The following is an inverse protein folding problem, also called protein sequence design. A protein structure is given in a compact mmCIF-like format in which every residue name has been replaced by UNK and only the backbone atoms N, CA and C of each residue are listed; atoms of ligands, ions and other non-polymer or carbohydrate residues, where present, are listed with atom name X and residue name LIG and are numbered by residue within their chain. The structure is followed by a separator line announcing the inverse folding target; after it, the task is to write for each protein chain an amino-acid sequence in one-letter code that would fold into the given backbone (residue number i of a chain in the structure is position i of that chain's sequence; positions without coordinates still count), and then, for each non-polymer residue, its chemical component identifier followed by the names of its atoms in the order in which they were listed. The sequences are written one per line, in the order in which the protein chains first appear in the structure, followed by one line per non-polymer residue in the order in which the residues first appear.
data_IF_936997724442
#
_entry.id   IF_936997724442
#
_cell.length_a   1.000
_cell.length_b   1.000
_cell.length_c   1.000
_cell.angle_alpha   90.00
_cell.angle_beta   90.00
_cell.angle_gamma   90.00
#
_symmetry.space_group_name_H-M   'P 1'
#
loop_
_entity.id
_entity.type
_entity.pdbx_description
1 polymer ?
#
# COMPACT_ATOMS: atom_id res chain seq x y z
N UNK A 1 11.41 10.03 14.30
CA UNK A 1 12.21 10.91 12.91
C UNK A 1 12.61 10.51 11.66
N UNK A 2 12.42 9.08 11.28
CA UNK A 2 12.75 9.04 10.18
C UNK A 2 11.75 9.06 9.16
N UNK A 3 9.83 9.17 9.94
CA UNK A 3 8.80 9.74 9.26
C UNK A 3 8.96 11.21 8.76
N UNK A 4 9.52 12.09 9.63
CA UNK A 4 9.41 12.94 9.38
C UNK A 4 10.74 13.96 8.05
N UNK A 5 11.32 12.98 8.80
CA UNK A 5 12.71 12.92 7.48
C UNK A 5 12.58 12.24 6.02
N UNK A 6 11.56 11.41 6.08
CA UNK A 6 11.17 11.25 4.64
C UNK A 6 10.00 12.01 4.19
N UNK A 7 8.89 13.00 4.65
CA UNK A 7 7.85 13.96 4.23
C UNK A 7 8.94 15.23 4.14
N UNK A 8 9.61 15.27 5.17
CA UNK A 8 10.79 16.43 4.33
C UNK A 8 11.37 16.51 3.68
N UNK A 9 11.80 15.60 2.88
CA UNK A 9 12.56 15.53 1.43
C UNK A 9 11.46 15.64 0.49
N UNK A 10 10.13 16.29 0.89
CA UNK A 10 9.04 16.41 -0.29
C UNK A 10 9.08 17.78 -0.04
N UNK A 11 8.18 18.43 -1.12
CA UNK A 11 8.67 19.69 -1.75
C UNK A 11 7.03 20.35 -0.91
N UNK A 12 7.09 19.90 -0.12
CA UNK A 12 5.94 20.22 0.53
C UNK A 12 5.68 20.54 2.15
N UNK A 13 4.49 21.28 2.95
CA UNK A 13 5.06 21.82 3.99
C UNK A 13 4.94 21.08 4.99
N UNK A 14 4.85 20.76 6.27
CA UNK A 14 4.02 20.08 7.26
C UNK A 14 3.87 21.39 8.61
N UNK A 15 3.06 20.29 9.16
CA UNK A 15 2.99 21.32 10.67
C UNK A 15 2.25 19.81 11.45
N UNK A 16 3.43 20.18 12.86
CA UNK A 16 2.94 19.30 13.89
C UNK A 16 1.48 19.70 14.29
N UNK A 17 0.37 19.34 14.69
CA UNK A 17 -0.91 19.44 15.25
C UNK A 17 -1.48 18.80 16.29
N UNK A 18 -1.78 18.56 17.32
CA UNK A 18 -3.25 17.44 17.51
C UNK A 18 -4.48 17.41 16.54
N UNK A 19 -4.51 16.42 16.51
CA UNK A 19 -5.68 15.42 15.71
C UNK A 19 -7.00 14.85 15.73
N UNK A 20 -8.10 14.86 16.02
CA UNK A 20 -9.13 14.44 16.04
C UNK A 20 -9.01 12.87 16.53
N UNK A 21 -8.34 11.98 15.71
CA UNK A 21 -7.55 10.17 15.84
C UNK A 21 -5.89 10.92 16.38
N UNK A 22 -5.76 9.54 17.15
CA UNK A 22 -4.44 9.46 17.80
C UNK A 22 -3.29 9.01 16.40
N UNK A 23 -2.57 9.21 16.51
CA UNK A 23 -1.40 9.16 15.16
C UNK A 23 -1.76 9.72 14.07
N UNK A 24 -2.58 10.36 13.69
CA UNK A 24 -3.26 10.43 11.83
C UNK A 24 -2.11 11.33 11.61
N UNK A 25 -2.26 11.38 10.35
CA UNK A 25 -1.57 12.07 9.25
C UNK A 25 -3.08 12.41 8.20
N UNK A 26 -2.79 14.08 7.90
CA UNK A 26 -3.91 14.87 7.07
C UNK A 26 -3.42 15.45 6.32
N UNK A 27 -3.68 15.77 5.52
CA UNK A 27 -3.61 16.77 4.58
C UNK A 27 -4.57 18.27 4.03
N UNK A 28 -4.04 19.00 3.65
CA UNK A 28 -4.89 20.23 3.52
C UNK A 28 -3.85 21.12 2.15
N UNK A 29 -4.66 21.47 1.25
CA UNK A 29 -4.37 22.49 0.00
C UNK A 29 -4.79 23.92 0.33
N UNK A 30 -4.01 24.64 -0.18
CA UNK A 30 -3.88 26.02 -0.26
C UNK A 30 -5.23 26.10 -1.25
N UNK A 31 -6.14 27.06 -1.29
CA UNK A 31 -7.01 27.64 -2.27
C UNK A 31 -7.21 28.85 -2.71
N UNK A 32 -6.42 29.59 -1.68
CA UNK A 32 -6.39 31.23 -2.09
C UNK A 32 -5.16 31.68 -3.22
N UNK A 33 -5.10 32.54 -3.80
CA UNK A 33 -4.02 32.89 -4.83
C UNK A 33 -3.41 34.43 -4.34
N UNK A 34 -4.18 34.57 -3.18
CA UNK A 34 -3.53 36.04 -2.61
C UNK A 34 -2.85 35.73 -1.29
N UNK A 35 -2.13 36.48 -0.87
CA UNK A 35 -1.33 35.96 0.39
C UNK A 35 -1.31 36.97 1.47
N UNK A 36 -2.49 37.39 1.30
CA UNK A 36 -3.45 38.37 2.03
C UNK A 36 -4.72 37.93 2.58
N UNK A 37 -5.09 36.55 3.49
CA UNK A 37 -6.31 36.75 3.78
C UNK A 37 -5.62 35.47 5.15
N UNK A 38 -5.54 35.12 6.45
CA UNK A 38 -5.29 34.27 7.36
C UNK A 38 -6.18 32.91 6.67
N UNK A 39 -6.07 31.61 6.43
CA UNK A 39 -6.56 30.34 6.29
C UNK A 39 -7.36 29.95 5.40
N UNK A 40 -7.21 30.12 4.14
CA UNK A 40 -7.75 29.19 3.13
C UNK A 40 -7.04 28.40 2.67
N UNK A 41 -7.48 27.10 3.63
CA UNK A 41 -6.46 25.76 3.82
C UNK A 41 -8.24 25.28 3.54
N UNK A 42 -8.01 24.06 2.27
CA UNK A 42 -9.36 23.13 2.40
C UNK A 42 -8.37 21.43 2.92
N UNK A 43 -8.94 21.06 3.64
CA UNK A 43 -9.13 19.43 4.39
C UNK A 43 -9.71 18.85 3.09
N UNK A 44 -8.21 17.80 2.61
CA UNK A 44 -8.14 16.90 1.69
C UNK A 44 -8.96 15.84 2.53
N UNK A 45 -9.54 14.94 1.58
CA UNK A 45 -10.71 13.73 2.41
C UNK A 45 -9.95 12.19 2.70
N UNK A 46 -8.38 12.66 3.23
CA UNK A 46 -7.71 11.25 2.56
C UNK A 46 -7.23 11.41 4.66
N UNK A 47 -7.07 10.13 4.78
CA UNK A 47 -6.89 10.37 6.14
C UNK A 47 -5.56 9.00 6.53
N UNK A 48 -4.21 9.05 7.14
CA UNK A 48 -3.53 7.75 7.44
C UNK A 48 -3.42 7.40 8.72
N UNK A 49 -3.49 6.17 8.94
CA UNK A 49 -3.52 6.04 10.26
C UNK A 49 -2.61 5.16 10.54
N UNK A 50 -1.13 4.94 10.63
CA UNK A 50 -0.24 4.06 11.57
C UNK A 50 -1.25 3.22 12.92
N UNK A 51 -1.44 1.61 12.54
CA UNK A 51 -1.47 1.11 13.52
C UNK A 51 -0.70 0.36 14.38
N UNK A 52 -0.16 0.50 15.56
CA UNK A 52 0.77 -0.49 16.19
C UNK A 52 0.52 -2.04 16.26
N UNK A 53 1.61 -2.36 16.14
CA UNK A 53 1.31 -4.12 15.95
C UNK A 53 0.71 -4.92 17.15
N UNK A 54 1.31 -4.80 18.40
CA UNK A 54 0.75 -5.11 19.62
C UNK A 54 -1.04 -5.19 19.03
N UNK A 55 -1.92 -4.13 18.97
CA UNK A 55 -2.90 -3.60 19.06
C UNK A 55 -3.23 -4.19 18.04
N UNK A 56 -2.57 -4.26 16.55
CA UNK A 56 -3.56 -5.14 15.32
C UNK A 56 -3.43 -6.79 15.82
N UNK A 57 -2.68 -7.24 16.11
CA UNK A 57 -2.57 -8.48 16.88
C UNK A 57 -3.72 -8.46 17.71
N UNK A 58 -3.70 -7.85 18.84
CA UNK A 58 -5.05 -7.66 19.99
C UNK A 58 -6.09 -7.75 19.13
N UNK A 59 -6.41 -7.25 18.29
CA UNK A 59 -7.58 -7.01 17.52
C UNK A 59 -7.99 -7.64 16.67
N UNK A 60 -6.93 -8.80 15.84
CA UNK A 60 -7.30 -9.94 15.05
C UNK A 60 -7.54 -11.28 16.27
N UNK A 61 -7.01 -10.82 17.02
CA UNK A 61 -7.43 -12.36 18.22
C UNK A 61 -8.86 -12.22 19.19
N UNK A 62 -8.99 -10.95 19.14
CA UNK A 62 -10.48 -10.73 19.90
C UNK A 62 -11.32 -10.75 18.58
N UNK A 63 -11.78 -10.88 17.31
CA UNK A 63 -12.02 -11.07 15.82
C UNK A 63 -12.23 -12.52 16.42
N UNK A 64 -11.50 -13.32 16.41
CA UNK A 64 -11.45 -14.74 16.03
C UNK A 64 -12.34 -15.46 17.73
N UNK A 65 -12.39 -14.58 18.46
CA UNK A 65 -12.62 -15.09 19.69
C UNK A 65 -13.90 -14.43 20.12
N UNK A 66 -14.44 -12.97 19.37
CA UNK A 66 -15.48 -12.67 19.65
C UNK A 66 -16.79 -13.36 18.74
N UNK A 67 -16.26 -14.27 18.37
CA UNK A 67 -17.49 -15.57 17.95
C UNK A 67 -18.18 -16.31 19.52
N UNK A 68 -17.67 -16.05 20.67
CA UNK A 68 -17.73 -16.70 21.80
C UNK A 68 -18.16 -15.67 22.87
N UNK A 69 -17.62 -14.85 23.40
CA UNK A 69 -17.94 -13.94 24.80
C UNK A 69 -16.93 -12.76 24.86
N UNK A 70 -18.39 -11.56 25.20
CA UNK A 70 -17.60 -10.21 25.36
C UNK A 70 -17.34 -9.07 24.14
N UNK A 71 -17.65 -7.96 24.76
CA UNK A 71 -16.87 -6.28 23.44
C UNK A 71 -15.74 -6.07 23.76
N UNK A 72 -15.19 -7.03 23.32
CA UNK A 72 -13.65 -6.62 22.80
C UNK A 72 -13.43 -5.87 21.65
N UNK A 73 -12.28 -4.90 21.76
CA UNK A 73 -12.44 -4.30 20.31
C UNK A 73 -11.21 -4.77 19.03
N UNK A 74 -11.97 -5.22 18.13
CA UNK A 74 -12.01 -5.78 17.32
C UNK A 74 -11.38 -4.75 15.68
N UNK A 75 -10.86 -5.41 14.64
CA UNK A 75 -10.42 -4.40 13.40
C UNK A 75 -12.02 -4.09 13.07
N UNK A 76 -12.97 -4.23 13.00
CA UNK A 76 -14.02 -3.82 12.13
C UNK A 76 -14.36 -2.69 13.30
N UNK A 77 -14.45 -2.93 14.92
CA UNK A 77 -14.85 -2.06 15.35
C UNK A 77 -14.45 -0.79 15.83
N UNK A 78 -12.83 -0.84 15.46
CA UNK A 78 -12.07 0.12 15.44
C UNK A 78 -12.29 0.93 13.93
N UNK A 79 -12.03 0.16 13.24
CA UNK A 79 -12.50 1.17 11.91
C UNK A 79 -13.69 1.60 11.75
N UNK A 80 -14.57 1.24 12.61
CA UNK A 80 -16.58 1.61 12.42
C UNK A 80 -16.35 3.09 13.37
N UNK A 81 -15.57 3.40 14.90
CA UNK A 81 -15.05 4.47 15.45
C UNK A 81 -14.41 5.06 14.83
N UNK A 82 -13.16 5.26 14.59
CA UNK A 82 -12.36 5.99 13.64
C UNK A 82 -13.38 6.62 12.71
N UNK A 83 -14.38 6.04 11.84
CA UNK A 83 -15.23 6.21 10.61
C UNK A 83 -16.24 7.10 11.31
N UNK A 84 -16.78 6.81 12.46
CA UNK A 84 -17.82 7.75 12.96
C UNK A 84 -17.32 8.82 13.41
N UNK A 85 -15.90 9.22 13.61
CA UNK A 85 -15.13 10.12 14.12
C UNK A 85 -14.67 11.12 13.23
N UNK A 86 -14.50 10.83 11.43
CA UNK A 86 -14.04 11.14 10.38
C UNK A 86 -14.94 11.11 9.33
N UNK A 87 -16.40 11.83 9.65
CA UNK A 87 -17.23 11.58 8.78
C UNK A 87 -16.68 12.08 7.09
N UNK A 88 -17.17 11.46 6.26
CA UNK A 88 -16.67 11.73 4.82
C UNK A 88 -15.33 11.76 4.08
N UNK A 89 -14.45 11.58 5.02
CA UNK A 89 -13.02 11.06 4.98
C UNK A 89 -13.09 9.56 4.62
N UNK A 90 -12.06 9.07 3.59
CA UNK A 90 -11.21 8.50 3.18
C UNK A 90 -9.95 7.94 4.27
N UNK A 91 -10.57 6.68 5.23
CA UNK A 91 -9.53 6.17 6.18
C UNK A 91 -8.32 5.21 5.46
N UNK A 92 -7.53 5.55 5.32
CA UNK A 92 -6.13 4.15 4.95
C UNK A 92 -5.10 3.78 6.71
N UNK A 93 -4.94 2.22 6.16
CA UNK A 93 -4.55 2.10 7.38
C UNK A 93 -2.70 1.26 7.08
N UNK A 94 -1.75 1.52 7.43
CA UNK A 94 -0.95 1.19 7.82
C UNK A 94 -0.08 0.60 9.23
N UNK A 95 0.00 -1.04 9.17
CA UNK A 95 0.83 -1.86 10.18
C UNK A 95 2.78 -2.17 9.79
N UNK A 96 3.17 -2.04 10.86
CA UNK A 96 4.56 -1.67 10.31
C UNK A 96 5.16 -3.31 10.97
N UNK A 97 6.14 -3.93 10.64
CA UNK A 97 7.02 -4.83 11.58
C UNK A 97 6.34 -5.95 11.86
N UNK A 98 5.05 -6.36 10.93
CA UNK A 98 4.02 -7.74 11.37
C UNK A 98 5.03 -8.99 10.87
N UNK A 99 6.04 -8.76 9.74
CA UNK A 99 6.98 -10.07 9.26
C UNK A 99 7.59 -10.17 10.67
N UNK A 100 8.38 -9.61 11.33
CA UNK A 100 9.21 -9.53 12.31
C UNK A 100 8.16 -10.57 13.44
N UNK A 101 7.38 -9.97 13.77
CA UNK A 101 6.34 -10.81 14.59
C UNK A 101 6.17 -12.76 14.07
N UNK A 102 6.23 -12.82 12.71
CA UNK A 102 6.47 -14.53 12.16
C UNK A 102 7.87 -14.70 12.35
N UNK A 103 9.02 -13.78 12.18
CA UNK A 103 9.79 -14.35 12.08
C UNK A 103 10.69 -15.19 13.17
N UNK A 104 10.28 -14.59 14.38
CA UNK A 104 10.58 -14.34 15.48
C UNK A 104 10.09 -15.84 16.18
N UNK A 105 8.54 -16.53 15.90
CA UNK A 105 7.98 -17.61 15.98
C UNK A 105 8.38 -18.61 15.69
N UNK A 106 9.47 -18.54 14.77
CA UNK A 106 9.98 -19.86 14.13
C UNK A 106 10.95 -20.80 14.88
N UNK A 107 10.09 -21.99 15.43
CA UNK A 107 10.82 -22.32 17.07
C UNK A 107 12.16 -22.81 16.21
N UNK A 108 13.39 -22.73 17.69
CA UNK A 108 14.77 -22.92 17.39
C UNK A 108 14.85 -24.84 17.23
N UNK A 109 14.37 -25.24 16.38
CA UNK A 109 13.88 -26.88 16.78
C UNK A 109 15.31 -27.79 15.39
N UNK A 110 15.55 -26.84 15.09
CA UNK A 110 16.46 -27.22 13.67
C UNK A 110 17.99 -26.95 13.73
N UNK A 111 18.66 -26.82 15.75
CA UNK A 111 19.61 -26.50 15.88
C UNK A 111 20.39 -27.91 16.92
N UNK A 112 19.36 -29.21 16.78
CA UNK A 112 19.98 -30.12 18.09
C UNK A 112 18.91 -31.35 16.96
N UNK A 113 19.44 -31.87 15.81
CA UNK A 113 19.36 -33.32 15.42
C UNK A 113 20.98 -33.82 14.57
N UNK A 114 22.30 -33.51 15.22
CA UNK A 114 23.12 -33.76 14.95
C UNK A 114 23.98 -34.68 16.36
N UNK A 115 23.50 -34.99 17.31
CA UNK A 115 24.43 -36.10 18.16
C UNK A 115 24.32 -37.45 18.22
N UNK A 116 25.16 -38.19 17.52
CA UNK A 116 25.08 -39.98 17.56
C UNK A 116 25.16 -40.50 18.97
N UNK A 117 24.64 -41.26 19.18
CA UNK A 117 24.44 -41.82 20.97
C UNK A 117 25.46 -43.03 21.01
N UNK A 118 26.01 -42.69 22.58
CA UNK A 118 26.51 -43.62 22.78
C UNK A 118 26.72 -43.21 24.42
N UNK A 119 25.90 -44.71 25.08
CA UNK A 119 26.46 -45.11 26.26
C UNK A 119 25.78 -44.75 27.74
N UNK A 120 25.11 -45.39 28.19
CA UNK A 120 25.29 -46.10 29.79
C UNK A 120 25.74 -45.15 31.19
N UNK A 121 25.22 -45.10 32.21
CA UNK A 121 24.76 -45.65 33.20
C UNK A 121 23.88 -45.28 33.93
N UNK A 122 22.88 -45.62 34.77
CA UNK A 122 22.03 -45.42 36.22
C UNK A 122 22.39 -44.72 37.09
N UNK A 123 21.55 -44.54 38.40
CA UNK A 123 21.38 -44.26 38.95
C UNK A 123 19.92 -43.77 39.27
N UNK A 124 19.29 -44.24 40.92
CA UNK A 124 17.84 -43.39 41.44
C UNK A 124 17.99 -41.85 42.00
N UNK A 125 16.81 -41.47 42.37
CA UNK A 125 16.27 -41.30 43.66
C UNK A 125 15.13 -40.96 43.51
N UNK A 126 14.23 -40.80 43.86
CA UNK A 126 12.93 -40.39 44.31
C UNK A 126 12.44 -38.77 44.68
N UNK A 127 11.16 -38.34 44.04
CA UNK A 127 11.12 -36.94 45.22
C UNK A 127 10.16 -35.78 44.68
N UNK A 128 9.00 -35.85 44.43
CA UNK A 128 7.87 -35.05 44.25
C UNK A 128 7.83 -33.97 45.74
N UNK A 129 7.76 -32.70 45.25
CA UNK A 129 6.14 -32.55 44.62
C UNK A 129 6.39 -31.47 43.68
N UNK A 130 5.28 -31.60 42.12
CA UNK A 130 4.70 -30.49 41.32
C UNK A 130 4.60 -28.97 42.17
N UNK A 131 5.23 -28.28 41.75
CA UNK A 131 4.87 -26.84 41.83
C UNK A 131 4.24 -26.54 40.40
N UNK A 132 2.77 -26.36 40.26
CA UNK A 132 2.28 -25.68 39.41
C UNK A 132 2.56 -24.94 38.78
N UNK A 133 3.05 -25.16 37.61
CA UNK A 133 3.33 -23.74 36.65
C UNK A 133 2.00 -23.53 36.24
N UNK A 134 1.53 -22.36 36.98
CA UNK A 134 0.73 -21.81 36.57
C UNK A 134 0.98 -21.82 34.61
N UNK A 135 -0.23 -21.87 33.96
CA UNK A 135 -0.04 -22.19 32.22
C UNK A 135 -0.66 -20.50 32.01
N UNK A 136 0.48 -20.01 31.56
CA UNK A 136 1.17 -19.09 30.56
C UNK A 136 0.28 -19.60 29.36
N UNK A 137 -1.09 -19.15 29.63
CA UNK A 137 -1.77 -19.14 28.31
C UNK A 137 -1.23 -18.85 26.98
N UNK A 138 -0.75 -20.25 25.96
CA UNK A 138 0.08 -19.98 24.94
C UNK A 138 -0.82 -18.71 24.22
N UNK A 139 -0.41 -17.68 23.85
CA UNK A 139 -0.69 -16.69 22.85
C UNK A 139 -0.81 -17.32 21.78
N UNK A 140 -1.93 -17.51 21.70
CA UNK A 140 -2.05 -18.48 20.32
C UNK A 140 -1.79 -17.79 18.82
N UNK A 141 -0.03 -18.50 18.58
CA UNK A 141 -0.08 -18.03 17.51
C UNK A 141 -0.72 -17.92 16.39
N UNK A 142 -0.60 -16.32 15.88
CA UNK A 142 -1.64 -15.53 14.84
C UNK A 142 -0.49 -16.18 13.89
N UNK A 143 -1.06 -16.82 12.91
CA UNK A 143 -1.06 -17.34 11.54
C UNK A 143 -0.84 -16.50 10.41
N UNK A 144 0.46 -16.69 9.49
CA UNK A 144 -0.21 -15.50 8.65
C UNK A 144 -1.71 -15.29 7.69
N UNK A 145 -2.41 -16.54 8.04
CA UNK A 145 -3.29 -17.10 6.80
C UNK A 145 -4.38 -15.94 8.01
N UNK A 146 -4.27 -16.49 9.37
CA UNK A 146 -5.53 -15.50 10.34
C UNK A 146 -5.46 -13.83 10.17
N UNK A 147 -4.00 -13.75 9.73
CA UNK A 147 -4.02 -11.87 9.42
C UNK A 147 -4.46 -11.65 8.25
N UNK A 148 -4.20 -12.56 6.80
CA UNK A 148 -4.87 -12.40 5.66
C UNK A 148 -6.74 -12.38 5.68
N UNK A 149 -7.08 -13.46 6.55
CA UNK A 149 -8.66 -14.00 6.41
C UNK A 149 -8.91 -12.35 7.33
N UNK A 150 -8.69 -11.79 8.16
CA UNK A 150 -9.33 -10.51 8.92
C UNK A 150 -8.83 -9.13 8.45
N UNK A 151 -7.56 -9.12 7.30
CA UNK A 151 -7.81 -8.24 6.43
C UNK A 151 -8.56 -8.60 4.90
N UNK A 152 -9.06 -9.73 4.64
CA UNK A 152 -9.83 -9.73 3.39
C UNK A 152 -11.27 -9.22 4.30
N UNK A 153 -11.78 -9.75 5.67
CA UNK A 153 -12.64 -9.74 6.00
C UNK A 153 -12.85 -8.16 6.56
N UNK A 154 -12.15 -7.46 6.64
CA UNK A 154 -12.29 -6.05 7.04
C UNK A 154 -12.44 -5.22 6.05
N UNK A 155 -11.77 -5.52 4.81
CA UNK A 155 -11.82 -4.92 3.15
C UNK A 155 -13.69 -5.27 2.27
N UNK A 156 -13.81 -6.39 3.11
CA UNK A 156 -15.24 -6.84 2.52
C UNK A 156 -16.25 -5.84 3.00
N UNK A 157 -16.16 -5.63 4.82
CA UNK A 157 -16.85 -4.79 5.39
C UNK A 157 -16.99 -3.35 5.49
N UNK A 158 -15.74 -3.16 4.96
CA UNK A 158 -15.80 -1.25 5.36
C UNK A 158 -14.72 -1.03 4.36
N UNK A 159 -14.44 -2.00 3.48
CA UNK A 159 -13.55 -0.94 1.90
C UNK A 159 -12.51 -0.83 2.49
N UNK A 160 -12.15 -0.55 3.63
CA UNK A 160 -10.62 -0.16 4.60
C UNK A 160 -9.81 -1.09 3.83
N UNK A 161 -8.60 -0.83 2.98
CA UNK A 161 -6.87 -1.36 3.13
C UNK A 161 -6.05 -1.05 4.33
N UNK A 162 -5.46 -1.85 4.71
CA UNK A 162 -4.68 -1.75 5.56
C UNK A 162 -3.08 -2.41 4.50
N UNK A 163 -2.32 -1.56 4.63
CA UNK A 163 -0.98 -1.52 4.01
C UNK A 163 -0.25 -2.22 5.21
N UNK A 164 0.55 -3.80 4.93
CA UNK A 164 1.14 -3.89 5.79
C UNK A 164 2.55 -3.69 5.44
N UNK A 165 4.03 -3.12 6.20
CA UNK A 165 5.09 -2.97 6.21
C UNK A 165 6.34 -3.32 7.04
N UNK A 166 7.03 -3.53 6.46
CA UNK A 166 8.58 -4.12 7.41
C UNK A 166 9.01 -3.30 8.06
N UNK A 167 8.88 -1.81 8.24
CA UNK A 167 9.73 -1.24 9.11
C UNK A 167 9.16 0.36 8.85
N UNK A 168 9.39 0.97 10.07
CA UNK A 168 8.86 2.30 9.77
C UNK A 168 9.57 3.43 8.84
N UNK A 169 10.67 3.04 8.22
CA UNK A 169 11.41 3.77 7.34
C UNK A 169 9.90 3.35 6.45
N UNK A 170 9.84 2.69 5.47
CA UNK A 170 8.80 2.07 4.86
C UNK A 170 7.62 3.03 5.12
N UNK A 171 7.65 2.82 6.06
CA UNK A 171 6.06 3.68 6.44
C UNK A 171 6.68 5.30 5.78
N UNK A 172 7.51 6.03 6.40
CA UNK A 172 7.95 7.36 5.46
C UNK A 172 7.80 6.83 4.38
N UNK A 173 8.40 6.54 3.53
CA UNK A 173 8.70 6.22 2.50
C UNK A 173 7.05 6.19 1.43
N UNK A 174 6.24 5.43 2.18
CA UNK A 174 4.62 5.28 1.47
C UNK A 174 4.35 6.29 2.15
N UNK A 175 4.22 7.49 3.12
CA UNK A 175 3.97 8.63 3.50
C UNK A 175 3.87 9.79 2.45
N UNK A 176 5.60 9.78 1.90
CA UNK A 176 5.54 10.58 1.12
C UNK A 176 5.08 10.46 -0.49
N UNK A 177 4.64 8.77 -0.43
CA UNK A 177 4.26 8.35 -1.77
C UNK A 177 2.86 8.71 -2.08
N UNK A 178 2.56 8.54 -0.68
CA UNK A 178 0.60 9.07 -0.75
C UNK A 178 0.40 10.54 -1.00
N UNK A 179 1.22 11.29 0.26
CA UNK A 179 1.43 13.04 0.02
C UNK A 179 1.20 13.19 -1.55
N UNK A 180 2.48 12.61 -2.29
CA UNK A 180 2.30 13.17 -3.50
C UNK A 180 0.79 12.18 -4.15
N UNK A 181 0.52 11.43 -3.98
CA UNK A 181 -1.17 10.95 -4.62
C UNK A 181 -1.94 11.98 -4.63
N UNK A 182 -1.96 12.02 -3.10
CA UNK A 182 -2.89 13.40 -2.69
C UNK A 182 -2.70 14.61 -3.46
N UNK A 183 -1.57 15.03 -3.85
CA UNK A 183 -1.30 16.22 -4.06
C UNK A 183 -1.72 16.18 -5.29
N UNK A 184 -1.19 15.00 -6.33
CA UNK A 184 -1.91 15.02 -8.42
C UNK A 184 -3.40 14.30 -7.97
N UNK A 185 -4.17 13.99 -7.05
CA UNK A 185 -5.48 13.54 -7.18
C UNK A 185 -6.12 14.46 -8.19
N UNK A 186 -6.60 15.45 -7.24
CA UNK A 186 -7.55 16.46 -8.49
C UNK A 186 -6.77 16.96 -9.52
N UNK A 187 -6.01 17.31 -10.07
CA UNK A 187 -5.25 17.24 -11.39
C UNK A 187 -5.42 15.83 -12.38
N UNK A 188 -5.07 14.73 -11.92
CA UNK A 188 -5.92 13.26 -12.16
C UNK A 188 -6.97 13.39 -12.58
N UNK A 189 -8.13 13.31 -11.45
CA UNK A 189 -9.47 13.67 -11.92
C UNK A 189 -10.33 14.39 -12.70
N UNK A 190 -9.39 15.79 -13.02
CA UNK A 190 -9.57 16.49 -13.84
C UNK A 190 -9.49 16.16 -15.11
N UNK A 191 -8.10 16.11 -15.62
CA UNK A 191 -7.52 15.19 -16.78
C UNK A 191 -8.47 14.09 -17.02
N UNK A 192 -8.50 12.85 -16.40
CA UNK A 192 -9.89 12.01 -16.97
C UNK A 192 -10.96 12.38 -17.42
N UNK A 193 -11.27 12.98 -17.01
CA UNK A 193 -12.63 14.01 -17.14
C UNK A 193 -12.84 14.58 -18.52
N UNK A 194 -11.62 15.22 -18.99
CA UNK A 194 -11.34 15.98 -20.23
C UNK A 194 -10.69 15.28 -21.10
N UNK A 195 -9.60 14.17 -20.67
CA UNK A 195 -8.81 13.66 -22.24
C UNK A 195 -9.60 12.23 -22.53
N UNK A 196 -9.51 11.99 -23.92
CA UNK A 196 -9.93 10.86 -24.31
C UNK A 196 -9.29 9.32 -23.83
N UNK A 197 -10.68 9.03 -23.65
CA UNK A 197 -10.10 7.34 -23.06
C UNK A 197 -8.94 6.69 -23.72
N UNK A 198 -8.71 6.95 -24.74
CA UNK A 198 -7.31 5.90 -25.53
C UNK A 198 -5.84 6.83 -25.69
N UNK A 199 -5.89 8.50 -25.45
CA UNK A 199 -5.12 9.08 -25.27
C UNK A 199 -4.21 9.49 -23.21
N UNK A 200 -4.63 8.44 -22.65
CA UNK A 200 -4.32 7.72 -21.39
C UNK A 200 -3.04 7.11 -21.14
N UNK A 201 -2.68 7.98 -20.05
CA UNK A 201 -1.13 7.87 -19.37
C UNK A 201 -0.52 6.49 -20.06
N UNK A 202 0.68 6.55 -20.64
CA UNK A 202 1.74 4.93 -20.70
C UNK A 202 2.25 5.37 -22.38
N UNK A 203 3.75 4.61 -22.68
CA UNK A 203 4.54 4.63 -23.40
C UNK A 203 4.02 5.04 -24.94
N UNK A 204 3.03 4.10 -25.46
CA UNK A 204 2.53 4.28 -26.46
C UNK A 204 1.44 5.63 -26.85
N UNK A 205 1.39 6.59 -25.84
CA UNK A 205 0.63 7.93 -25.59
C UNK A 205 1.68 9.11 -25.81
N UNK A 206 3.10 8.98 -25.79
CA UNK A 206 3.98 9.83 -25.97
C UNK A 206 4.23 9.99 -27.88
N UNK A 207 3.92 11.38 -27.52
CA UNK A 207 4.42 11.78 -29.38
C UNK A 207 5.58 11.30 -29.96
N UNK A 208 6.29 11.77 -31.19
CA UNK A 208 7.68 11.10 -31.55
C UNK A 208 7.52 12.40 -31.94
N UNK A 209 9.35 12.81 -32.13
CA UNK A 209 10.28 14.01 -31.81
C UNK A 209 9.98 14.62 -33.52
N UNK A 210 9.72 15.48 -34.15
CA UNK A 210 9.80 15.10 -35.55
C UNK A 210 10.37 16.85 -35.87
N UNK A 211 11.92 16.72 -36.10
CA UNK A 211 12.40 17.90 -36.70
C UNK A 211 11.40 19.01 -38.08
N UNK A 212 12.17 20.06 -38.26
CA UNK A 212 11.82 21.24 -39.29
C UNK A 212 11.92 20.39 -40.60
N UNK A 213 12.44 19.11 -40.97
CA UNK A 213 13.18 18.21 -42.13
C UNK A 213 12.38 17.47 -42.39
N UNK A 214 11.42 16.83 -41.26
CA UNK A 214 11.02 15.59 -41.10
C UNK A 214 10.98 14.67 -40.68
N UNK A 215 12.32 14.49 -40.39
CA UNK A 215 13.13 13.37 -39.86
C UNK A 215 11.90 12.89 -38.34
N UNK A 216 11.58 11.87 -38.40
CA UNK A 216 10.75 11.24 -37.04
C UNK A 216 9.54 10.65 -38.18
N UNK A 217 8.85 11.41 -38.87
CA UNK A 217 7.84 11.28 -39.76
C UNK A 217 7.45 9.81 -39.96
N UNK A 218 8.47 8.95 -40.49
CA UNK A 218 8.23 7.66 -40.85
C UNK A 218 7.96 7.07 -39.35
N UNK A 219 8.68 7.18 -38.63
CA UNK A 219 8.58 6.72 -37.00
C UNK A 219 6.60 7.19 -36.40
N UNK A 220 6.65 7.82 -37.12
CA UNK A 220 5.06 8.70 -36.33
C UNK A 220 4.14 7.61 -37.19
N UNK A 221 4.25 7.46 -38.84
CA UNK A 221 3.14 6.73 -39.22
C UNK A 221 3.52 5.13 -39.03
N UNK A 222 4.50 4.63 -38.58
CA UNK A 222 4.54 3.47 -37.86
C UNK A 222 3.84 3.37 -36.76
N UNK A 223 3.80 4.08 -35.84
CA UNK A 223 3.18 4.08 -34.75
C UNK A 223 1.44 4.26 -34.60
N UNK A 224 1.22 5.29 -35.57
CA UNK A 224 0.18 5.25 -36.02
C UNK A 224 -0.89 4.07 -36.79
N UNK A 225 0.04 3.05 -37.43
CA UNK A 225 -0.67 1.86 -37.95
C UNK A 225 -0.40 0.92 -36.81
N UNK A 226 -0.04 1.15 -35.17
CA UNK A 226 0.35 0.40 -34.15
C UNK A 226 -0.89 0.96 -33.28
N UNK A 227 -1.39 2.08 -33.66
CA UNK A 227 -2.44 2.18 -33.20
C UNK A 227 -3.78 0.91 -33.38
N UNK A 228 -3.91 0.43 -34.18
CA UNK A 228 -4.63 -0.71 -34.77
C UNK A 228 -4.48 -1.55 -33.63
N UNK A 229 -6.19 -2.21 -33.33
CA UNK A 229 -5.99 -2.79 -32.76
C UNK A 229 -5.36 -4.42 -33.14
N UNK A 230 -4.79 -5.17 -32.36
CA UNK A 230 -3.69 -6.57 -32.64
C UNK A 230 -2.23 -6.35 -33.95
N UNK A 231 -2.40 -5.15 -33.93
CA UNK A 231 -1.07 -4.98 -34.85
C UNK A 231 0.05 -4.90 -33.88
N UNK A 232 0.87 -5.52 -34.00
CA UNK A 232 2.51 -5.74 -33.55
C UNK A 232 3.68 -4.62 -33.84
N UNK A 233 4.14 -4.70 -33.22
CA UNK A 233 5.66 -3.70 -34.17
C UNK A 233 5.84 -4.48 -35.27
N UNK A 234 6.10 -5.95 -35.34
CA UNK A 234 6.55 -6.15 -36.77
C UNK A 234 5.44 -6.54 -38.04
N UNK A 235 4.41 -6.61 -37.40
CA UNK A 235 3.09 -6.10 -38.70
C UNK A 235 3.65 -4.55 -38.89
N UNK A 236 3.62 -3.54 -37.79
CA UNK A 236 3.97 -2.49 -38.75
C UNK A 236 4.97 -2.13 -39.45
N UNK A 237 5.93 -2.34 -38.89
CA UNK A 237 7.15 -2.41 -39.75
C UNK A 237 7.39 -2.72 -41.11
N UNK A 238 6.52 -4.20 -41.17
CA UNK A 238 6.68 -5.04 -42.60
C UNK A 238 5.29 -3.79 -43.87
N UNK A 239 4.27 -3.44 -43.00
CA UNK A 239 3.41 -2.21 -43.84
C UNK A 239 4.10 -1.05 -44.25
N UNK A 240 5.40 -0.38 -42.90
CA UNK A 240 5.60 1.28 -43.46
C UNK A 240 6.87 0.52 -44.77
N UNK A 241 7.14 -1.00 -44.03
CA UNK A 241 8.52 -1.18 -45.62
C UNK A 241 7.94 -1.07 -46.97
N UNK A 242 6.55 -1.44 -46.76
CA UNK A 242 6.12 -1.27 -48.37
C UNK A 242 5.42 -0.38 -48.75
N UNK A 243 5.07 0.24 -47.93
CA UNK A 243 4.24 2.01 -48.08
C UNK A 243 4.64 2.77 -46.96
N UNK A 244 6.33 3.67 -47.18
CA UNK A 244 6.96 4.70 -46.12
C UNK A 244 6.26 5.67 -46.12
N UNK A 245 4.89 5.93 -46.75
CA UNK A 245 4.20 7.30 -46.29
C UNK A 245 2.67 6.73 -46.12
N UNK A 246 1.52 7.79 -46.03
CA UNK A 246 0.42 7.52 -45.87
C UNK A 246 -0.13 7.46 -47.49
N UNK A 247 0.21 8.57 -48.23
CA UNK A 247 0.25 8.78 -49.42
C UNK A 247 0.11 7.50 -50.54
N UNK A 248 1.13 6.80 -50.34
CA UNK A 248 1.85 5.51 -50.99
C UNK A 248 0.86 4.20 -50.45
N UNK A 249 0.28 4.35 -49.40
CA UNK A 249 -0.82 3.54 -48.94
C UNK A 249 -1.97 3.87 -50.04
N UNK A 250 -2.36 5.10 -49.89
CA UNK A 250 -3.60 5.42 -50.09
C UNK A 250 -3.72 5.47 -52.04
N UNK A 251 -2.68 5.47 -52.49
CA UNK A 251 -2.17 5.59 -54.32
C UNK A 251 -2.82 3.46 -54.50
N UNK A 252 -2.76 3.08 -53.39
CA UNK A 252 -2.65 1.57 -53.72
C UNK A 252 -3.78 1.48 -53.85
N UNK A 253 -4.68 1.95 -53.46
CA UNK A 253 -6.17 1.73 -53.46
C UNK A 253 -6.93 2.76 -54.20
#
# INVERSE_FOLDING_TARGET
DEILAALQSTESNYVIQSQTLPYSITWRRKTGLTQAEEDDWTEEPNVLVPVLLPDFIAMIHNGKQARVESPTETLQSFVAEITEKIPGKTLSLAVTELEKHFSSQKPKSQKKLQQPEQSSSKAQEEGKPRKRKEKAIPVSQLSRLDVEEALVELQLHTGVQVQVLASWKEFGEFASMFTKAVAEAPFKKEKTKTSFSFCLEGDWCRGVKVDRTGKGLLQVWKRQIQQFNRVSLEMANAIVARYPSPLLLMQAY
#
